data_IF_788286172131
#
_entry.id   IF_788286172131
#
_cell.length_a   1.000
_cell.length_b   1.000
_cell.length_c   1.000
_cell.angle_alpha   90.00
_cell.angle_beta   90.00
_cell.angle_gamma   90.00
#
_symmetry.space_group_name_H-M   'P 1'
#
loop_
_entity.id
_entity.type
_entity.pdbx_description
1 polymer ?
#
# COMPACT_ATOMS: atom_id res chain seq x y z
N UNK A 1 40.61 -38.41 -86.22
CA UNK A 1 40.79 -37.18 -86.63
C UNK A 1 41.53 -36.38 -85.48
N UNK A 2 43.11 -36.24 -85.72
CA UNK A 2 43.47 -35.48 -85.83
C UNK A 2 42.92 -33.76 -84.76
N UNK A 3 43.90 -33.00 -84.31
CA UNK A 3 45.26 -32.65 -84.30
C UNK A 3 45.69 -32.03 -82.54
N UNK A 4 46.49 -32.93 -81.88
CA UNK A 4 47.67 -32.22 -82.23
C UNK A 4 48.18 -30.66 -82.03
N UNK A 5 48.76 -30.28 -80.97
CA UNK A 5 50.37 -29.94 -80.25
C UNK A 5 50.10 -29.42 -78.89
N UNK A 6 50.81 -30.02 -77.94
CA UNK A 6 51.98 -30.13 -77.33
C UNK A 6 52.93 -28.70 -77.13
N UNK A 7 53.71 -28.25 -75.83
CA UNK A 7 53.98 -27.10 -74.86
C UNK A 7 55.35 -26.73 -75.40
N UNK A 8 55.81 -25.70 -74.74
CA UNK A 8 57.45 -25.46 -74.25
C UNK A 8 57.91 -24.33 -75.16
N UNK A 9 58.42 -23.02 -73.94
CA UNK A 9 59.71 -23.04 -74.23
C UNK A 9 60.09 -21.38 -73.78
N UNK A 10 61.05 -21.53 -72.65
CA UNK A 10 62.14 -20.67 -72.55
C UNK A 10 62.25 -19.40 -72.46
N UNK A 11 62.78 -18.70 -71.23
CA UNK A 11 64.07 -18.86 -71.50
C UNK A 11 64.73 -18.27 -69.83
N UNK A 12 65.97 -18.89 -69.58
CA UNK A 12 67.22 -18.31 -68.77
C UNK A 12 67.23 -17.22 -67.34
N UNK A 13 67.81 -17.37 -66.36
CA UNK A 13 69.37 -17.65 -66.13
C UNK A 13 70.08 -18.23 -65.02
N UNK A 14 70.98 -18.57 -64.49
CA UNK A 14 71.74 -19.20 -63.27
C UNK A 14 72.27 -17.86 -62.86
N UNK A 15 72.30 -17.81 -61.04
CA UNK A 15 73.76 -17.77 -60.87
C UNK A 15 73.18 -17.39 -59.06
N UNK A 16 73.95 -18.33 -58.66
CA UNK A 16 74.85 -18.40 -57.47
C UNK A 16 74.70 -17.15 -55.73
N UNK A 17 74.55 -17.89 -54.65
CA UNK A 17 75.11 -17.07 -53.68
C UNK A 17 74.26 -17.20 -52.63
N UNK A 18 74.39 -18.32 -51.78
CA UNK A 18 74.17 -17.70 -50.44
C UNK A 18 74.83 -17.15 -49.48
N UNK A 19 73.81 -15.97 -48.71
CA UNK A 19 74.06 -15.69 -47.34
C UNK A 19 72.68 -15.61 -46.45
N UNK A 20 72.85 -16.16 -45.42
CA UNK A 20 71.70 -16.77 -44.32
C UNK A 20 71.05 -15.19 -44.11
N UNK A 21 69.37 -14.75 -44.24
CA UNK A 21 69.43 -14.23 -42.90
C UNK A 21 67.92 -14.44 -43.13
N UNK A 22 67.42 -14.37 -41.66
CA UNK A 22 65.87 -14.74 -40.74
C UNK A 22 64.76 -15.16 -41.37
N UNK A 23 64.57 -16.74 -40.71
CA UNK A 23 63.24 -16.92 -40.90
C UNK A 23 62.17 -16.05 -40.81
N UNK A 24 61.68 -15.86 -41.61
CA UNK A 24 60.43 -14.94 -40.99
C UNK A 24 59.18 -16.07 -40.65
N UNK A 25 58.94 -16.16 -39.73
CA UNK A 25 57.71 -17.10 -39.08
C UNK A 25 56.73 -16.60 -40.07
N UNK A 26 55.99 -17.49 -40.38
CA UNK A 26 54.17 -17.08 -41.27
C UNK A 26 53.49 -16.33 -40.12
N UNK A 27 52.87 -14.98 -40.97
CA UNK A 27 52.19 -14.04 -40.46
C UNK A 27 51.35 -14.93 -39.29
N UNK A 28 51.11 -14.16 -38.00
CA UNK A 28 50.49 -14.34 -36.56
C UNK A 28 49.06 -14.38 -37.21
N UNK A 29 48.13 -15.73 -37.14
CA UNK A 29 46.92 -15.78 -36.96
C UNK A 29 46.24 -14.26 -36.65
N UNK A 30 45.73 -13.62 -36.80
CA UNK A 30 45.16 -12.30 -35.90
C UNK A 30 43.65 -13.29 -34.96
N UNK A 31 44.07 -13.28 -33.75
CA UNK A 31 43.14 -13.92 -32.69
C UNK A 31 41.70 -13.27 -33.34
N UNK A 32 40.88 -14.12 -33.32
CA UNK A 32 38.99 -13.48 -33.71
C UNK A 32 38.84 -12.19 -32.82
N UNK A 33 38.45 -11.46 -33.40
CA UNK A 33 38.09 -10.22 -32.59
C UNK A 33 37.25 -10.37 -31.36
N UNK A 34 37.53 -10.06 -30.05
CA UNK A 34 37.12 -10.38 -29.11
C UNK A 34 35.55 -9.62 -29.15
N UNK A 35 34.77 -10.69 -28.56
CA UNK A 35 33.62 -10.26 -28.63
C UNK A 35 33.12 -9.01 -28.18
N UNK A 36 32.60 -8.04 -28.52
CA UNK A 36 32.95 -6.65 -28.24
C UNK A 36 31.51 -7.26 -26.75
N UNK A 37 31.95 -6.82 -25.79
CA UNK A 37 30.47 -6.66 -24.76
C UNK A 37 29.36 -5.92 -24.63
N UNK A 38 27.92 -7.02 -24.78
CA UNK A 38 26.68 -6.31 -25.06
C UNK A 38 26.80 -5.51 -24.22
N UNK A 39 25.73 -4.75 -24.61
CA UNK A 39 24.93 -3.35 -24.20
C UNK A 39 23.62 -3.70 -23.37
N UNK A 40 23.36 -3.23 -21.97
CA UNK A 40 22.59 -3.55 -21.52
C UNK A 40 20.95 -4.45 -22.04
N UNK A 41 21.05 -2.88 -23.00
CA UNK A 41 19.42 -3.08 -24.03
C UNK A 41 19.59 -4.61 -24.53
N UNK A 42 21.12 -4.77 -25.21
CA UNK A 42 20.83 -6.14 -25.72
C UNK A 42 21.07 -7.35 -24.83
N UNK A 43 21.69 -7.57 -23.83
CA UNK A 43 21.21 -8.18 -22.93
C UNK A 43 19.68 -8.18 -22.38
N UNK A 44 19.13 -7.29 -22.20
CA UNK A 44 17.64 -7.26 -22.02
C UNK A 44 16.62 -8.14 -23.56
N UNK A 45 17.17 -7.97 -24.78
CA UNK A 45 16.58 -8.67 -25.94
C UNK A 45 16.45 -10.08 -25.55
N UNK A 46 17.52 -10.58 -24.90
CA UNK A 46 18.12 -11.69 -25.01
C UNK A 46 17.67 -12.34 -23.97
N UNK A 47 16.93 -11.99 -23.17
CA UNK A 47 15.14 -12.74 -22.07
C UNK A 47 14.21 -13.09 -22.40
N UNK A 48 14.08 -13.95 -21.86
CA UNK A 48 12.51 -14.68 -22.43
C UNK A 48 11.73 -13.92 -21.68
N UNK A 49 10.55 -13.33 -22.30
CA UNK A 49 9.44 -13.16 -22.10
C UNK A 49 8.16 -13.51 -21.66
N UNK A 50 7.74 -14.19 -20.84
CA UNK A 50 6.52 -15.17 -20.85
C UNK A 50 5.72 -14.88 -20.23
N UNK A 51 4.67 -15.92 -19.87
CA UNK A 51 3.77 -15.72 -18.59
C UNK A 51 4.27 -16.07 -17.37
N UNK A 52 5.43 -16.91 -17.08
CA UNK A 52 6.63 -16.62 -16.28
C UNK A 52 7.40 -16.57 -16.07
N UNK A 53 8.14 -15.50 -16.97
CA UNK A 53 9.40 -14.88 -17.04
C UNK A 53 9.39 -13.40 -17.53
N UNK A 54 9.96 -12.49 -16.76
CA UNK A 54 9.96 -10.83 -17.02
C UNK A 54 11.60 -10.24 -16.86
N UNK A 55 11.85 -9.48 -17.72
CA UNK A 55 12.68 -8.60 -17.78
C UNK A 55 12.51 -7.45 -17.80
N UNK A 56 13.61 -6.62 -17.25
CA UNK A 56 13.53 -5.14 -17.47
C UNK A 56 14.98 -4.21 -17.05
N UNK A 57 15.27 -3.10 -17.32
CA UNK A 57 16.04 -1.88 -17.23
C UNK A 57 15.53 -1.03 -16.09
N UNK A 58 16.50 -0.88 -15.25
CA UNK A 58 16.18 0.18 -14.27
C UNK A 58 17.61 1.08 -14.36
N UNK A 59 17.16 2.25 -14.72
CA UNK A 59 18.66 3.28 -14.51
C UNK A 59 18.44 4.00 -13.87
N UNK A 60 19.48 3.68 -12.34
CA UNK A 60 20.00 4.20 -11.14
C UNK A 60 19.96 5.43 -11.42
N UNK A 61 20.34 5.82 -12.29
CA UNK A 61 21.53 7.27 -12.20
C UNK A 61 22.36 7.51 -11.61
N UNK A 62 23.07 6.52 -10.80
CA UNK A 62 24.21 6.06 -10.58
C UNK A 62 25.58 5.64 -11.03
N UNK A 63 26.57 5.21 -9.97
CA UNK A 63 27.82 4.87 -10.60
C UNK A 63 27.81 3.39 -11.56
N UNK A 64 26.14 2.32 -10.74
CA UNK A 64 26.11 1.49 -11.77
C UNK A 64 25.03 1.49 -13.39
N UNK A 65 24.77 2.98 -13.20
CA UNK A 65 23.93 2.91 -14.42
C UNK A 65 22.43 2.03 -14.44
N UNK A 66 22.69 1.56 -16.28
CA UNK A 66 21.25 0.96 -15.74
C UNK A 66 21.69 -0.73 -15.48
N UNK A 67 20.81 -1.03 -14.58
CA UNK A 67 20.65 -2.69 -14.07
C UNK A 67 19.52 -3.24 -14.99
N UNK A 68 19.72 -4.73 -14.84
CA UNK A 68 18.90 -5.50 -15.22
C UNK A 68 18.37 -6.33 -14.18
N UNK A 69 16.89 -6.23 -14.57
CA UNK A 69 16.13 -7.02 -13.42
C UNK A 69 15.49 -8.07 -14.32
N UNK A 70 15.86 -9.72 -13.63
CA UNK A 70 14.70 -10.27 -14.17
C UNK A 70 13.85 -11.16 -12.68
N UNK A 71 12.77 -11.45 -13.38
CA UNK A 71 11.78 -12.16 -12.58
C UNK A 71 11.64 -13.21 -13.14
N UNK A 72 11.67 -14.39 -12.31
CA UNK A 72 10.67 -15.90 -12.55
C UNK A 72 10.25 -16.30 -11.92
N UNK A 73 8.86 -17.22 -12.53
CA UNK A 73 7.90 -17.78 -11.79
C UNK A 73 8.75 -19.20 -10.51
N UNK A 74 8.90 -19.14 -9.04
CA UNK A 74 9.73 -19.66 -8.76
C UNK A 74 10.02 -21.80 -9.18
N UNK A 75 10.64 -22.07 -9.87
CA UNK A 75 10.32 -23.12 -10.23
C UNK A 75 11.07 -24.44 -8.80
N UNK A 76 9.84 -24.78 -8.36
CA UNK A 76 9.93 -26.04 -7.31
C UNK A 76 8.45 -26.22 -6.50
N UNK A 77 7.56 -25.90 -6.80
CA UNK A 77 6.23 -25.97 -6.19
C UNK A 77 6.06 -25.58 -5.22
N UNK A 78 6.29 -23.89 -5.12
CA UNK A 78 5.82 -22.94 -4.49
C UNK A 78 5.31 -22.33 -5.26
N UNK A 79 3.82 -22.76 -6.25
CA UNK A 79 3.02 -21.71 -6.85
C UNK A 79 2.60 -20.49 -5.97
N UNK A 80 2.34 -19.30 -6.50
CA UNK A 80 2.69 -18.04 -6.17
C UNK A 80 3.30 -17.74 -5.38
N UNK A 81 5.11 -17.91 -6.08
CA UNK A 81 6.11 -17.09 -5.45
C UNK A 81 6.59 -16.74 -7.02
N UNK A 82 7.44 -15.39 -6.93
CA UNK A 82 8.57 -15.49 -8.21
C UNK A 82 10.07 -15.29 -7.05
N UNK A 83 11.03 -15.11 -8.32
CA UNK A 83 12.30 -15.03 -7.59
C UNK A 83 13.00 -13.89 -8.59
N UNK A 84 13.16 -12.81 -8.03
CA UNK A 84 13.68 -11.63 -8.50
C UNK A 84 14.95 -11.26 -8.33
N UNK A 85 15.84 -11.53 -9.35
CA UNK A 85 17.48 -11.39 -9.52
C UNK A 85 17.92 -9.91 -10.05
N UNK A 86 18.56 -8.97 -9.80
CA UNK A 86 19.16 -8.02 -9.93
C UNK A 86 21.12 -8.07 -11.02
N UNK A 87 20.90 -7.62 -12.02
CA UNK A 87 22.32 -7.91 -12.71
C UNK A 87 23.01 -6.62 -13.24
N UNK A 88 24.23 -6.91 -13.03
CA UNK A 88 25.32 -5.25 -13.54
C UNK A 88 25.73 -5.88 -14.77
N UNK A 89 24.77 -5.28 -15.86
CA UNK A 89 25.07 -5.35 -17.23
C UNK A 89 26.76 -5.88 -17.70
N UNK A 90 27.33 -5.34 -16.76
CA UNK A 90 28.79 -4.97 -16.99
C UNK A 90 29.29 -6.49 -16.22
N UNK A 91 28.85 -7.05 -15.14
CA UNK A 91 29.50 -8.27 -15.24
C UNK A 91 27.94 -9.45 -14.84
N UNK A 92 27.65 -10.15 -15.60
CA UNK A 92 26.70 -11.12 -15.74
C UNK A 92 27.08 -12.74 -15.16
N UNK A 93 28.23 -12.48 -14.10
CA UNK A 93 28.96 -13.93 -13.84
C UNK A 93 27.95 -14.25 -12.86
N UNK A 94 27.81 -13.61 -11.99
CA UNK A 94 26.58 -13.79 -10.59
C UNK A 94 25.58 -12.23 -10.67
N UNK A 95 24.18 -12.71 -10.12
CA UNK A 95 23.59 -11.34 -9.41
C UNK A 95 24.13 -10.84 -8.57
N UNK A 96 23.56 -8.95 -8.62
CA UNK A 96 24.29 -8.07 -7.39
C UNK A 96 23.43 -9.18 -6.52
N UNK A 97 22.09 -9.13 -6.52
CA UNK A 97 20.86 -9.07 -6.03
C UNK A 97 20.25 -10.39 -5.90
N UNK A 98 19.69 -11.13 -4.88
CA UNK A 98 18.32 -12.01 -5.21
C UNK A 98 17.57 -11.99 -4.00
N UNK A 99 16.27 -12.20 -4.60
CA UNK A 99 15.01 -12.42 -3.72
C UNK A 99 13.66 -13.11 -3.99
N UNK A 100 13.21 -13.42 -3.28
CA UNK A 100 11.96 -14.39 -3.27
C UNK A 100 10.94 -13.90 -2.91
N UNK A 101 9.86 -13.67 -3.53
CA UNK A 101 8.77 -12.70 -3.04
C UNK A 101 7.22 -13.65 -3.52
N UNK A 102 6.01 -13.73 -2.43
CA UNK A 102 4.86 -13.89 -3.23
C UNK A 102 4.27 -13.06 -4.44
N UNK A 103 3.83 -13.57 -5.55
CA UNK A 103 3.61 -13.18 -6.68
C UNK A 103 2.30 -14.07 -7.24
N UNK A 104 1.59 -13.31 -7.40
CA UNK A 104 0.07 -14.03 -8.05
C UNK A 104 0.46 -14.07 -9.68
N UNK A 105 1.04 -13.39 -10.54
CA UNK A 105 1.53 -13.39 -11.95
C UNK A 105 2.64 -11.97 -12.00
N UNK A 106 3.57 -12.91 -13.41
CA UNK A 106 4.62 -12.02 -13.67
C UNK A 106 4.40 -11.42 -15.04
N UNK A 107 4.92 -9.94 -15.25
CA UNK A 107 4.62 -9.01 -15.88
C UNK A 107 4.53 -7.80 -16.03
N UNK A 108 4.43 -7.71 -14.89
CA UNK A 108 3.71 -6.04 -14.58
C UNK A 108 4.95 -5.72 -13.58
N UNK A 109 5.44 -4.19 -14.34
CA UNK A 109 6.51 -3.51 -13.61
C UNK A 109 6.47 -2.15 -13.56
N UNK A 110 7.44 -1.30 -13.08
CA UNK A 110 7.34 0.03 -13.24
C UNK A 110 8.94 -0.06 -12.70
N UNK A 111 9.15 1.13 -13.54
CA UNK A 111 10.76 1.93 -13.17
C UNK A 111 10.03 3.49 -12.96
N UNK A 112 10.67 3.67 -11.80
CA UNK A 112 10.26 5.82 -11.26
C UNK A 112 11.24 6.26 -9.94
N UNK A 113 11.06 7.77 -9.94
CA UNK A 113 12.22 7.66 -8.63
C UNK A 113 11.02 8.04 -7.39
N UNK A 114 10.96 6.47 -6.90
CA UNK A 114 9.52 6.41 -5.78
C UNK A 114 9.91 7.63 -4.74
N UNK A 115 11.15 7.50 -4.08
CA UNK A 115 11.70 8.37 -2.86
C UNK A 115 12.05 9.76 -3.21
N UNK A 116 11.85 10.22 -4.67
CA UNK A 116 12.32 11.55 -5.00
C UNK A 116 13.61 11.84 -4.90
N UNK A 117 14.55 10.91 -4.46
CA UNK A 117 15.65 11.47 -4.38
C UNK A 117 16.91 11.69 -5.52
N UNK A 118 16.42 11.19 -6.47
CA UNK A 118 17.05 11.39 -8.12
C UNK A 118 17.66 10.23 -8.79
N UNK A 119 17.86 9.33 -7.89
CA UNK A 119 17.71 7.79 -8.50
C UNK A 119 16.74 6.81 -8.90
N UNK A 120 16.59 6.61 -9.59
CA UNK A 120 15.76 5.14 -10.34
C UNK A 120 15.37 3.89 -9.13
N UNK A 121 14.26 3.99 -9.36
CA UNK A 121 13.77 2.47 -8.51
C UNK A 121 12.99 1.57 -9.29
N UNK A 122 12.44 0.82 -8.54
CA UNK A 122 11.79 -0.10 -8.88
C UNK A 122 10.16 -0.86 -8.34
N UNK A 123 9.34 -0.82 -9.45
CA UNK A 123 8.16 -1.74 -8.58
C UNK A 123 7.41 -2.72 -9.42
N UNK A 124 7.07 -3.88 -8.70
CA UNK A 124 6.36 -5.33 -9.18
C UNK A 124 5.11 -5.39 -8.77
N UNK A 125 4.35 -5.91 -9.45
CA UNK A 125 2.61 -5.87 -9.00
C UNK A 125 2.43 -7.21 -8.50
N UNK A 126 2.15 -7.27 -7.26
CA UNK A 126 2.34 -8.81 -6.44
C UNK A 126 1.05 -9.39 -6.72
N UNK A 127 -0.14 -8.27 -6.41
CA UNK A 127 -1.51 -8.72 -6.52
C UNK A 127 -2.40 -8.23 -7.17
N UNK A 128 -3.30 -8.69 -8.09
CA UNK A 128 -4.14 -7.48 -9.20
C UNK A 128 -5.76 -8.47 -9.03
N UNK A 129 -6.61 -7.63 -8.86
CA UNK A 129 -7.63 -7.88 -9.29
C UNK A 129 -8.51 -7.08 -10.06
N UNK A 130 -9.86 -7.10 -9.92
CA UNK A 130 -10.54 -5.53 -10.55
C UNK A 130 -10.54 -4.28 -10.14
N UNK A 131 -9.13 -4.01 -9.45
CA UNK A 131 -8.91 -3.05 -8.32
C UNK A 131 -9.27 -3.09 -7.31
N UNK A 132 -8.98 -3.25 -5.53
CA UNK A 132 -7.06 -2.77 -5.66
C UNK A 132 -6.42 -3.73 -6.32
N UNK A 133 -5.06 -3.11 -6.52
CA UNK A 133 -3.93 -3.36 -6.89
C UNK A 133 -2.55 -3.47 -5.98
N UNK A 134 -2.14 -4.20 -5.70
CA UNK A 134 -0.69 -4.57 -4.80
C UNK A 134 0.57 -4.41 -5.39
N UNK A 135 1.50 -3.52 -4.80
CA UNK A 135 2.89 -3.35 -5.42
C UNK A 135 4.08 -3.97 -4.63
N UNK A 136 4.84 -4.09 -5.10
CA UNK A 136 6.39 -3.86 -4.31
C UNK A 136 7.04 -3.01 -4.92
N UNK A 137 7.93 -2.17 -3.94
CA UNK A 137 8.93 -1.59 -4.27
C UNK A 137 10.31 -1.20 -3.73
N UNK A 138 11.16 -1.13 -4.73
CA UNK A 138 12.46 -1.25 -4.27
C UNK A 138 13.28 -0.20 -4.47
N UNK A 139 13.96 0.28 -3.69
CA UNK A 139 14.67 1.88 -3.40
C UNK A 139 16.18 1.29 -4.04
N UNK A 140 16.78 2.17 -4.72
CA UNK A 140 17.89 2.41 -5.29
C UNK A 140 18.83 2.92 -3.64
N UNK A 141 19.36 2.16 -3.26
CA UNK A 141 20.62 2.57 -2.31
C UNK A 141 21.73 2.35 -2.85
N UNK A 142 22.37 3.65 -3.35
CA UNK A 142 23.75 4.32 -3.88
C UNK A 142 24.94 3.84 -3.21
N UNK A 143 24.94 3.99 -1.80
CA UNK A 143 25.61 3.59 -0.94
C UNK A 143 26.38 2.01 -1.13
N UNK A 144 25.30 1.76 -1.08
CA UNK A 144 25.33 0.30 -1.02
C UNK A 144 25.49 -0.24 -2.22
N UNK A 145 24.77 -0.09 -3.27
CA UNK A 145 24.97 -0.66 -4.72
C UNK A 145 23.84 -1.66 -4.90
N UNK A 146 22.60 -1.41 -4.26
CA UNK A 146 21.27 -3.16 -3.89
C UNK A 146 20.41 -2.01 -3.69
N UNK A 147 18.88 -2.75 -3.92
CA UNK A 147 17.80 -2.27 -3.91
C UNK A 147 17.40 -3.06 -2.68
N UNK A 148 16.90 -1.93 -1.81
CA UNK A 148 16.15 -2.31 -0.82
C UNK A 148 14.50 -2.27 -0.69
N UNK A 149 13.52 -2.90 -0.28
CA UNK A 149 12.09 -2.95 -0.19
C UNK A 149 11.96 -1.70 0.33
N UNK A 150 10.79 -1.08 0.22
CA UNK A 150 10.22 -0.18 0.99
C UNK A 150 8.69 -1.21 1.28
N UNK A 151 8.81 -1.44 2.54
CA UNK A 151 7.22 -2.69 2.82
C UNK A 151 6.18 -1.48 2.97
N UNK A 152 6.21 -0.07 3.07
CA UNK A 152 4.99 0.98 2.90
C UNK A 152 3.91 0.57 1.79
N UNK A 153 4.86 0.58 0.62
CA UNK A 153 3.98 0.19 -0.47
C UNK A 153 2.90 -0.90 -1.08
N UNK A 154 3.62 -1.84 0.05
CA UNK A 154 2.27 -2.79 -0.11
C UNK A 154 0.78 -2.80 0.30
N UNK A 155 0.82 -1.23 1.21
CA UNK A 155 -0.73 -1.13 1.78
C UNK A 155 -0.96 0.22 0.54
N UNK A 156 -0.36 0.56 -0.09
CA UNK A 156 -0.89 1.19 -1.29
C UNK A 156 -1.46 1.21 -2.68
N UNK A 157 -2.74 1.04 -2.56
CA UNK A 157 -3.44 0.35 -4.10
C UNK A 157 -2.93 1.12 -4.85
N UNK A 158 -2.60 0.31 -6.29
CA UNK A 158 -2.04 1.58 -7.49
C UNK A 158 -1.46 2.73 -7.25
N UNK A 159 -0.55 2.89 -6.65
CA UNK A 159 0.85 3.66 -6.47
C UNK A 159 0.42 4.61 -7.78
N UNK A 160 0.56 6.07 -7.93
CA UNK A 160 0.98 7.15 -8.77
C UNK A 160 1.61 7.53 -8.18
N UNK A 161 2.75 7.93 -8.87
CA UNK A 161 4.07 9.45 -8.41
C UNK A 161 3.71 10.33 -8.81
N UNK A 162 3.57 11.51 -8.27
CA UNK A 162 3.62 13.25 -8.81
C UNK A 162 4.79 13.41 -8.17
N UNK A 163 6.10 13.28 -9.52
CA UNK A 163 7.25 14.06 -9.37
C UNK A 163 7.39 15.46 -8.91
N UNK A 164 6.53 15.93 -9.20
CA UNK A 164 6.39 17.79 -9.43
C UNK A 164 6.38 18.29 -7.68
N UNK A 165 5.39 17.56 -7.02
CA UNK A 165 4.93 17.50 -5.92
C UNK A 165 5.53 17.12 -4.46
N UNK A 166 6.22 15.74 -5.13
CA UNK A 166 7.17 14.66 -4.56
C UNK A 166 6.02 13.94 -3.54
N UNK A 167 5.19 13.17 -3.89
CA UNK A 167 3.67 12.69 -3.57
C UNK A 167 3.48 11.02 -4.39
N UNK A 168 2.87 10.31 -3.51
CA UNK A 168 2.61 9.30 -4.08
C UNK A 168 0.69 8.89 -3.83
N UNK A 169 0.27 9.34 -4.28
CA UNK A 169 -0.96 8.56 -4.32
C UNK A 169 -1.53 7.57 -4.56
N UNK A 170 -2.65 6.76 -4.09
CA UNK A 170 -2.86 5.46 -3.91
C UNK A 170 -4.90 5.77 -4.01
N UNK A 171 -5.22 4.73 -4.64
CA UNK A 171 -6.78 4.22 -4.53
C UNK A 171 -6.85 2.93 -4.56
N UNK A 172 -7.62 2.50 -3.82
CA UNK A 172 -8.00 1.04 -3.52
C UNK A 172 -9.63 1.23 -3.59
N UNK A 173 -10.50 0.95 -5.06
CA UNK A 173 -11.66 0.71 -5.19
C UNK A 173 -12.21 -0.10 -4.03
N UNK A 174 -13.68 -0.15 -3.53
CA UNK A 174 -14.01 -1.00 -2.82
C UNK A 174 -15.69 -1.29 -3.62
N UNK A 175 -16.14 -0.37 -4.81
CA UNK A 175 -17.53 -1.24 -5.68
C UNK A 175 -17.44 0.18 -6.76
N UNK A 176 -18.67 -0.63 -7.84
CA UNK A 176 -18.97 -0.23 -8.88
C UNK A 176 -19.43 1.13 -8.79
N UNK A 177 -19.67 1.72 -7.93
CA UNK A 177 -20.19 2.87 -7.40
C UNK A 177 -19.48 4.10 -7.60
N UNK A 178 -17.82 3.76 -7.80
CA UNK A 178 -16.79 4.97 -7.58
C UNK A 178 -16.63 4.86 -6.06
N UNK A 179 -17.02 3.80 -4.99
CA UNK A 179 -16.33 4.06 -3.69
C UNK A 179 -15.10 3.61 -3.39
N UNK A 180 -14.56 3.63 -2.16
CA UNK A 180 -13.07 3.11 -1.81
C UNK A 180 -12.48 4.19 -1.47
N UNK A 181 -11.03 3.75 -1.29
CA UNK A 181 -9.66 4.79 -0.35
C UNK A 181 -9.01 5.43 -1.35
N UNK A 182 -9.03 6.38 -1.45
CA UNK A 182 -7.66 7.78 -1.43
C UNK A 182 -6.91 8.11 -0.52
N UNK A 183 -5.83 7.44 -0.98
CA UNK A 183 -4.38 7.62 -0.08
C UNK A 183 -3.78 9.25 -0.77
N UNK A 184 -3.07 9.48 0.44
CA UNK A 184 -1.71 10.64 -0.59
C UNK A 184 -0.63 10.78 0.83
N UNK A 185 0.82 10.50 0.22
CA UNK A 185 1.53 10.13 0.74
C UNK A 185 2.54 11.22 0.87
N UNK A 186 3.69 11.27 1.52
CA UNK A 186 4.78 12.25 1.60
C UNK A 186 6.31 11.53 2.45
N UNK A 187 6.79 11.31 1.59
CA UNK A 187 8.64 11.47 2.54
C UNK A 187 8.86 12.06 3.96
N UNK A 188 8.26 11.75 4.91
CA UNK A 188 8.94 12.69 5.88
C UNK A 188 9.82 12.04 6.99
N UNK A 189 10.71 12.77 7.34
CA UNK A 189 12.44 12.13 8.05
C UNK A 189 12.42 10.60 7.02
N UNK A 190 12.62 10.20 6.48
CA UNK A 190 13.21 9.24 5.80
C UNK A 190 11.91 7.67 5.54
N UNK A 191 10.78 8.17 6.07
CA UNK A 191 9.47 7.25 6.25
C UNK A 191 8.22 8.05 5.46
N UNK A 192 7.64 7.05 4.51
CA UNK A 192 6.66 7.34 3.51
C UNK A 192 5.52 7.43 4.53
N UNK A 193 5.01 8.74 4.91
CA UNK A 193 3.54 8.54 5.69
C UNK A 193 3.01 8.90 4.86
N UNK A 194 1.31 8.45 5.16
CA UNK A 194 0.07 8.99 4.87
C UNK A 194 -0.24 10.02 5.24
N UNK A 195 -0.33 11.41 4.48
CA UNK A 195 -0.65 12.77 4.57
C UNK A 195 -1.84 13.22 4.73
N UNK A 196 -2.43 12.07 3.74
CA UNK A 196 -4.07 12.43 3.69
C UNK A 196 -4.70 11.22 3.54
N UNK A 197 -5.51 10.82 3.82
CA UNK A 197 -6.76 9.53 3.71
C UNK A 197 -8.12 9.88 3.49
N UNK A 198 -8.65 9.44 2.23
CA UNK A 198 -10.03 9.48 1.78
C UNK A 198 -10.64 8.61 1.68
N UNK A 199 -11.81 7.79 2.79
CA UNK A 199 -12.77 7.06 2.60
C UNK A 199 -14.05 7.43 2.34
N UNK A 200 -14.73 6.51 0.78
CA UNK A 200 -16.18 6.73 0.72
C UNK A 200 -16.14 5.52 0.80
N UNK A 201 -17.56 4.78 1.49
CA UNK A 201 -17.60 3.48 1.92
C UNK A 201 -19.28 3.71 2.03
N UNK A 202 -19.74 2.31 1.02
CA UNK A 202 -21.54 2.17 1.52
C UNK A 202 -21.41 1.91 2.65
N UNK A 203 -22.42 2.83 3.23
CA UNK A 203 -22.77 2.30 4.85
C UNK A 203 -24.15 1.32 5.17
N UNK A 204 -23.30 -0.30 5.40
CA UNK A 204 -24.08 -0.94 5.44
C UNK A 204 -25.08 -1.91 6.92
N UNK A 205 -24.93 -0.30 7.73
CA UNK A 205 -25.75 -0.22 8.55
C UNK A 205 -27.28 0.79 8.40
N UNK A 206 -26.93 1.32 7.10
CA UNK A 206 -27.87 2.32 6.95
C UNK A 206 -29.18 1.14 5.40
N UNK A 207 -28.94 -0.01 5.64
CA UNK A 207 -29.30 -1.18 4.75
C UNK A 207 -28.83 -0.28 3.23
N UNK A 208 -27.87 0.04 3.23
CA UNK A 208 -26.84 -0.12 1.94
C UNK A 208 -27.72 1.50 1.06
N UNK A 209 -28.17 2.20 2.01
CA UNK A 209 -29.18 3.67 0.93
C UNK A 209 -28.09 4.71 1.66
N UNK A 210 -26.79 4.75 2.23
CA UNK A 210 -25.96 5.92 2.64
C UNK A 210 -24.83 5.52 1.98
N UNK A 211 -23.75 6.45 2.18
CA UNK A 211 -22.43 6.56 2.15
C UNK A 211 -21.75 7.42 3.23
N UNK A 212 -20.94 6.74 3.54
CA UNK A 212 -19.94 7.39 4.75
C UNK A 212 -19.09 7.91 4.21
N UNK A 213 -18.37 9.20 4.33
CA UNK A 213 -17.06 9.98 3.87
C UNK A 213 -16.39 10.78 4.21
N UNK A 214 -15.17 10.26 4.76
CA UNK A 214 -14.30 10.54 6.19
C UNK A 214 -12.70 10.33 5.43
N UNK A 215 -12.45 12.01 6.02
CA UNK A 215 -11.26 12.80 5.83
C UNK A 215 -10.26 12.08 7.02
N UNK A 216 -9.12 12.09 6.78
CA UNK A 216 -8.00 11.89 7.64
C UNK A 216 -6.64 12.88 7.18
N UNK A 217 -6.14 13.44 8.15
CA UNK A 217 -4.88 14.64 7.65
C UNK A 217 -4.05 13.86 8.86
N UNK A 218 -3.02 13.78 8.23
CA UNK A 218 -1.34 13.88 9.26
C UNK A 218 -1.07 15.29 9.75
N UNK A 219 -1.45 15.32 11.19
CA UNK A 219 -1.45 17.11 11.47
C UNK A 219 -0.29 16.60 13.15
N UNK A 220 0.55 17.00 13.27
CA UNK A 220 1.58 17.33 14.57
C UNK A 220 1.89 15.73 15.32
N UNK A 221 2.42 14.93 13.96
CA UNK A 221 2.41 13.29 14.33
C UNK A 221 1.21 12.45 14.67
N UNK A 222 0.17 12.81 14.49
CA UNK A 222 -0.98 12.24 14.81
C UNK A 222 -1.68 12.30 13.27
N UNK A 223 -2.97 10.98 13.50
CA UNK A 223 -3.72 10.65 12.10
C UNK A 223 -4.96 11.36 12.81
N UNK A 224 -5.86 12.30 12.06
CA UNK A 224 -6.82 12.98 12.61
C UNK A 224 -7.87 13.25 11.49
N UNK A 225 -8.98 12.84 12.04
CA UNK A 225 -9.92 12.72 11.02
C UNK A 225 -10.63 14.25 10.65
N UNK A 226 -10.70 15.17 9.95
CA UNK A 226 -10.99 16.34 10.02
C UNK A 226 -12.44 16.67 9.63
N UNK A 227 -13.13 15.05 8.79
CA UNK A 227 -14.12 15.12 8.36
C UNK A 227 -14.69 13.98 8.29
N UNK A 228 -16.45 13.72 9.00
CA UNK A 228 -16.75 12.62 8.89
C UNK A 228 -18.43 13.53 8.49
N UNK A 229 -19.11 12.12 7.26
CA UNK A 229 -20.61 12.73 7.37
C UNK A 229 -21.50 11.34 6.28
N UNK A 230 -22.23 11.61 6.59
CA UNK A 230 -23.07 10.43 5.88
C UNK A 230 -23.97 11.25 4.72
N UNK A 231 -24.10 10.84 4.01
CA UNK A 231 -25.11 11.22 2.90
C UNK A 231 -25.86 10.25 1.95
N UNK A 232 -27.00 10.52 1.14
CA UNK A 232 -28.13 9.66 0.34
C UNK A 232 -27.05 8.71 -0.37
N UNK A 233 -27.38 7.44 -0.53
CA UNK A 233 -26.24 6.88 -1.69
C UNK A 233 -26.66 7.10 -3.23
N UNK A 234 -27.82 8.09 -3.73
CA UNK A 234 -28.97 8.44 -4.59
C UNK A 234 -28.32 9.68 -5.38
N UNK A 235 -28.30 10.45 -3.97
CA UNK A 235 -27.58 11.94 -4.28
C UNK A 235 -26.50 12.79 -5.21
N UNK A 236 -25.46 11.83 -4.63
CA UNK A 236 -24.54 12.21 -5.63
C UNK A 236 -23.50 13.28 -4.87
N UNK A 237 -24.03 13.88 -3.65
CA UNK A 237 -23.44 15.33 -3.13
C UNK A 237 -22.08 14.85 -2.66
N UNK A 238 -21.72 13.71 -2.18
CA UNK A 238 -20.71 13.13 -1.64
C UNK A 238 -19.61 13.38 -2.82
N UNK A 239 -19.45 13.21 -3.66
CA UNK A 239 -18.59 13.26 -5.16
C UNK A 239 -17.80 15.08 -4.97
N UNK A 240 -18.95 15.79 -4.55
CA UNK A 240 -18.24 17.24 -4.81
C UNK A 240 -17.94 17.20 -3.53
N UNK A 241 -17.76 16.98 -2.44
CA UNK A 241 -17.29 17.10 -1.35
C UNK A 241 -16.28 16.12 -1.51
N UNK A 242 -15.60 15.00 -1.75
CA UNK A 242 -15.21 14.28 -1.83
C UNK A 242 -13.90 15.43 -3.01
N UNK A 243 -14.13 15.65 -3.88
CA UNK A 243 -13.39 16.55 -4.95
C UNK A 243 -12.47 17.61 -3.68
N UNK A 244 -13.52 18.39 -3.30
CA UNK A 244 -12.69 19.34 -2.89
C UNK A 244 -11.50 19.01 -1.82
N UNK A 245 -11.37 17.72 -0.66
CA UNK A 245 -10.25 17.35 0.02
C UNK A 245 -9.46 16.65 -1.44
N UNK A 246 -9.40 16.27 -2.30
CA UNK A 246 -8.81 15.03 -3.28
C UNK A 246 -7.58 16.58 -4.08
N UNK A 247 -8.37 17.64 -4.11
CA UNK A 247 -7.86 18.75 -5.30
C UNK A 247 -6.88 19.35 -4.41
N UNK A 248 -6.77 19.99 -2.76
CA UNK A 248 -6.05 20.33 -2.04
C UNK A 248 -5.94 20.55 -0.52
N UNK A 249 -4.36 19.53 -1.03
CA UNK A 249 -3.81 19.24 0.73
C UNK A 249 -4.00 20.41 1.86
N UNK A 250 -3.91 21.74 1.67
CA UNK A 250 -4.20 23.07 2.37
C UNK A 250 -5.09 23.16 3.18
N UNK A 251 -6.67 22.43 2.04
CA UNK A 251 -8.55 22.22 2.76
C UNK A 251 -8.28 21.41 3.93
N UNK A 252 -8.42 22.20 5.02
CA UNK A 252 -8.67 21.08 6.09
C UNK A 252 -9.97 21.82 6.77
N UNK A 253 -11.06 21.64 5.48
CA UNK A 253 -12.50 21.97 5.93
C UNK A 253 -12.98 23.28 6.28
N UNK A 254 -14.62 23.91 6.22
CA UNK A 254 -14.84 24.29 6.72
C UNK A 254 -14.52 25.26 7.60
N UNK A 255 -14.37 26.47 8.18
CA UNK A 255 -14.08 27.39 9.35
C UNK A 255 -14.57 27.20 10.92
N UNK A 256 -13.82 26.95 11.61
CA UNK A 256 -14.70 26.49 12.95
C UNK A 256 -14.85 24.89 13.26
N UNK A 257 -14.55 24.19 12.35
CA UNK A 257 -14.40 22.72 11.79
C UNK A 257 -13.34 22.24 13.20
N UNK A 258 -13.25 20.72 12.89
CA UNK A 258 -12.15 20.09 14.03
C UNK A 258 -10.79 20.67 13.91
N UNK A 259 -10.38 21.31 12.50
CA UNK A 259 -8.73 21.38 12.65
C UNK A 259 -8.27 23.00 13.55
N UNK A 260 -9.29 23.83 13.01
CA UNK A 260 -8.99 25.10 14.11
C UNK A 260 -9.52 24.33 15.73
N UNK A 261 -10.15 23.36 16.43
CA UNK A 261 -10.33 23.13 17.19
C UNK A 261 -8.93 22.60 18.23
N UNK A 262 -8.25 21.97 17.55
CA UNK A 262 -7.12 20.80 17.78
C UNK A 262 -5.32 21.86 16.86
N UNK A 263 -5.77 22.34 16.60
CA UNK A 263 -4.34 23.03 15.64
C UNK A 263 -3.41 23.75 16.80
N UNK A 264 -2.61 23.07 17.27
CA UNK A 264 -1.47 23.78 18.03
C UNK A 264 -1.76 23.23 19.70
N UNK A 265 -2.62 22.35 19.66
CA UNK A 265 -3.26 21.76 21.28
C UNK A 265 -2.38 20.23 20.99
N UNK A 266 -2.18 19.79 20.04
CA UNK A 266 -1.84 18.27 19.70
C UNK A 266 0.06 18.29 20.26
N UNK A 267 0.48 17.31 21.14
CA UNK A 267 1.90 17.31 22.00
C UNK A 267 2.41 16.37 21.70
N UNK A 268 2.24 15.47 20.40
CA UNK A 268 2.48 13.95 19.87
C UNK A 268 2.38 12.80 20.92
N UNK A 269 1.58 12.85 21.74
CA UNK A 269 1.07 11.96 22.63
C UNK A 269 0.10 11.23 22.14
N UNK A 270 -0.43 11.30 21.30
CA UNK A 270 -1.88 10.66 20.26
C UNK A 270 -1.09 10.18 19.01
N UNK A 271 -1.51 9.00 19.01
CA UNK A 271 -1.31 9.04 17.16
C UNK A 271 -2.74 9.13 16.26
N UNK A 272 -4.07 8.76 17.15
CA UNK A 272 -4.62 9.29 16.36
C UNK A 272 -6.08 10.04 16.72
N UNK A 273 -6.83 10.92 16.36
CA UNK A 273 -7.83 11.48 16.36
C UNK A 273 -8.91 11.63 15.69
N UNK A 274 -10.77 11.53 16.63
CA UNK A 274 -11.18 11.74 15.86
C UNK A 274 -12.95 11.99 16.62
N UNK A 275 -13.98 12.40 15.82
CA UNK A 275 -15.03 12.76 16.37
C UNK A 275 -16.31 11.29 16.56
N UNK A 276 -16.99 11.65 17.43
CA UNK A 276 -17.92 10.67 17.15
C UNK A 276 -19.14 11.92 17.76
N UNK A 277 -20.20 11.86 17.06
CA UNK A 277 -21.66 12.49 17.14
C UNK A 277 -22.46 11.95 18.43
N UNK A 278 -22.97 12.27 19.27
CA UNK A 278 -23.83 11.63 19.99
C UNK A 278 -24.58 11.45 19.56
N UNK A 279 -25.16 12.44 19.28
CA UNK A 279 -26.94 12.96 19.07
C UNK A 279 -26.99 13.61 20.43
N UNK A 280 -26.68 13.71 21.19
CA UNK A 280 -27.07 13.89 23.26
C UNK A 280 -27.05 15.50 22.82
N UNK A 281 -26.97 15.45 24.19
CA UNK A 281 -26.57 17.15 24.81
C UNK A 281 -25.60 17.66 24.39
N UNK A 282 -23.98 16.68 24.11
CA UNK A 282 -23.09 17.46 23.87
C UNK A 282 -22.68 17.70 22.43
N UNK A 283 -23.34 17.33 21.89
CA UNK A 283 -23.54 17.02 20.55
C UNK A 283 -21.92 16.23 19.44
N UNK A 284 -21.04 16.27 19.56
CA UNK A 284 -20.18 16.06 19.10
C UNK A 284 -18.50 15.91 19.94
N UNK A 285 -18.13 15.22 20.34
CA UNK A 285 -17.09 14.72 20.93
C UNK A 285 -15.94 14.55 20.41
N UNK A 286 -14.94 14.92 20.59
CA UNK A 286 -13.46 14.42 20.56
C UNK A 286 -12.87 13.26 20.91
N UNK A 287 -12.09 11.79 20.08
CA UNK A 287 -11.69 11.23 20.71
C UNK A 287 -10.48 11.18 20.20
N UNK A 288 -9.59 10.98 21.28
CA UNK A 288 -8.22 10.84 21.01
C UNK A 288 -7.18 9.35 21.97
N UNK A 289 -6.61 9.00 20.84
CA UNK A 289 -5.69 7.36 21.15
C UNK A 289 -4.67 7.70 21.74
N UNK A 290 -3.92 7.52 22.43
CA UNK A 290 -2.61 7.44 23.04
C UNK A 290 -1.40 6.24 21.93
N UNK A 291 -0.35 6.89 21.59
CA UNK A 291 0.38 6.36 20.51
C UNK A 291 1.06 5.48 21.61
N UNK A 292 1.46 5.44 22.87
CA UNK A 292 2.21 4.14 23.22
C UNK A 292 1.58 3.15 24.33
N UNK A 293 1.09 2.37 23.90
CA UNK A 293 0.15 1.45 25.32
C UNK A 293 0.94 1.26 26.42
N UNK A 294 0.17 1.40 27.74
CA UNK A 294 0.72 1.04 28.98
C UNK A 294 0.53 -0.66 29.08
N UNK A 295 0.74 -0.96 30.44
CA UNK A 295 0.35 -2.24 30.55
C UNK A 295 -1.23 -2.89 30.94
N UNK A 296 -1.91 -1.48 31.01
CA UNK A 296 -3.29 -1.45 31.15
C UNK A 296 -3.96 -1.30 30.18
N UNK A 297 -3.56 -1.38 28.90
CA UNK A 297 -4.17 -1.13 27.72
C UNK A 297 -3.49 0.35 26.82
N UNK A 298 -4.11 0.64 25.59
CA UNK A 298 -4.02 1.89 25.34
C UNK A 298 -4.55 2.72 25.74
N UNK A 299 -4.55 4.12 26.00
CA UNK A 299 -5.92 5.18 26.64
C UNK A 299 -6.39 5.71 25.76
N UNK A 300 -7.80 5.59 25.82
CA UNK A 300 -8.63 6.31 24.58
C UNK A 300 -8.84 7.35 25.67
N UNK A 301 -8.86 8.59 25.02
CA UNK A 301 -9.65 10.10 26.12
C UNK A 301 -10.23 10.40 25.08
N UNK A 302 -11.62 10.72 26.00
CA UNK A 302 -13.05 11.73 25.35
C UNK A 302 -12.84 12.93 25.85
N UNK A 303 -13.30 13.80 25.19
CA UNK A 303 -13.26 15.39 25.10
C UNK A 303 -14.64 16.03 24.84
N UNK A 304 -15.06 17.28 25.82
CA UNK A 304 -16.10 17.71 25.15
C UNK A 304 -14.96 19.17 24.16
N UNK A 305 -15.72 18.72 22.97
CA UNK A 305 -15.18 19.97 22.07
C UNK A 305 -15.06 21.33 22.30
N UNK A 306 -16.19 21.85 23.36
CA UNK A 306 -16.16 23.22 23.73
C UNK A 306 -15.36 23.19 25.17
N UNK A 307 -14.29 22.17 26.00
CA UNK A 307 -13.14 22.51 26.82
C UNK A 307 -12.19 21.00 26.56
N UNK A 308 -10.95 21.38 25.80
CA UNK A 308 -10.10 20.32 25.85
C UNK A 308 -8.76 20.81 26.71
N UNK A 309 -9.40 21.21 27.97
CA UNK A 309 -8.31 21.95 29.10
C UNK A 309 -8.26 20.04 29.81
N UNK A 310 -9.35 19.22 29.91
CA UNK A 310 -9.01 17.86 30.67
C UNK A 310 -9.91 16.54 29.94
N UNK A 311 -9.51 15.58 29.86
CA UNK A 311 -10.68 14.78 29.26
C UNK A 311 -12.06 14.53 30.23
N UNK A 312 -12.97 13.84 29.79
CA UNK A 312 -14.26 13.98 30.45
C UNK A 312 -14.56 12.31 30.56
N UNK A 313 -13.61 11.45 30.07
CA UNK A 313 -13.11 10.52 30.76
C UNK A 313 -11.55 9.75 29.92
N UNK A 314 -11.29 8.76 30.41
CA UNK A 314 -10.15 7.96 29.74
C UNK A 314 -10.55 6.57 29.77
N UNK A 315 -10.30 5.79 29.16
CA UNK A 315 -11.03 4.46 28.83
C UNK A 315 -9.79 3.79 28.43
N UNK A 316 -9.22 2.58 28.81
CA UNK A 316 -8.19 1.33 28.58
C UNK A 316 -8.47 0.33 27.97
N UNK A 317 -8.04 0.22 26.86
CA UNK A 317 -8.58 -0.84 25.96
C UNK A 317 -7.56 -1.58 25.40
N UNK A 318 -7.62 -2.74 24.80
CA UNK A 318 -6.37 -3.24 23.81
C UNK A 318 -6.52 -2.98 22.39
N UNK A 319 -6.31 -2.19 21.48
CA UNK A 319 -6.72 -1.67 20.51
C UNK A 319 -4.99 -2.33 19.46
N UNK A 320 -6.08 -3.20 18.04
CA UNK A 320 -4.76 -2.99 17.02
C UNK A 320 -4.52 -1.40 16.68
N UNK A 321 -3.70 -1.84 16.46
CA UNK A 321 -3.24 0.12 15.90
C UNK A 321 -3.38 0.29 14.45
N UNK A 322 -3.28 1.40 13.85
CA UNK A 322 -3.61 1.68 12.38
C UNK A 322 -2.97 1.06 11.61
N UNK A 323 -1.54 1.39 11.80
CA UNK A 323 -0.57 1.39 11.19
C UNK A 323 -0.08 -0.35 11.16
N UNK A 324 -0.60 -1.64 11.69
CA UNK A 324 -0.81 -2.86 11.25
C UNK A 324 -2.28 -3.45 10.97
N UNK A 325 -3.28 -2.10 10.43
CA UNK A 325 -4.59 -2.61 10.24
C UNK A 325 -4.69 -1.99 8.51
N UNK A 326 -4.85 -2.80 7.41
CA UNK A 326 -4.82 -2.49 5.67
C UNK A 326 -6.64 -1.57 6.25
N UNK A 327 -7.14 -1.84 6.91
CA UNK A 327 -8.64 -0.91 6.82
C UNK A 327 -9.04 -0.06 7.97
N UNK A 328 -10.54 -0.06 8.28
CA UNK A 328 -11.30 0.42 9.20
C UNK A 328 -10.90 -0.16 10.93
N UNK A 329 -10.27 -0.18 11.53
CA UNK A 329 -10.13 0.38 12.89
C UNK A 329 -10.96 0.37 13.95
N UNK A 330 -11.83 1.69 13.48
CA UNK A 330 -12.38 1.93 14.00
C UNK A 330 -14.27 1.76 13.71
N UNK A 331 -15.01 2.17 14.19
CA UNK A 331 -16.69 1.85 13.91
C UNK A 331 -17.45 3.20 14.51
N UNK A 332 -18.35 3.56 13.98
CA UNK A 332 -19.34 4.42 14.44
C UNK A 332 -20.78 4.07 13.61
N UNK A 333 -21.56 3.93 14.57
CA UNK A 333 -22.53 3.42 14.89
C UNK A 333 -23.74 3.26 16.33
N UNK A 334 -25.09 3.37 15.58
CA UNK A 334 -25.71 3.35 17.05
C UNK A 334 -25.97 1.74 17.05
N UNK A 335 -24.93 1.11 18.08
CA UNK A 335 -24.34 0.08 18.59
C UNK A 335 -25.94 -0.75 19.45
N UNK A 336 -26.74 -0.07 20.18
CA UNK A 336 -27.48 -1.06 21.18
C UNK A 336 -29.23 -0.31 20.29
N UNK A 337 -29.09 0.88 19.18
CA UNK A 337 -30.57 1.00 18.92
C UNK A 337 -31.04 2.31 19.52
N UNK A 338 -30.33 2.71 20.19
CA UNK A 338 -30.87 3.90 20.98
C UNK A 338 -31.02 5.17 20.81
N UNK A 339 -30.07 5.62 19.79
CA UNK A 339 -30.64 6.91 19.22
C UNK A 339 -29.32 8.15 19.21
N UNK A 340 -28.07 7.26 19.83
CA UNK A 340 -27.21 7.93 20.43
C UNK A 340 -25.76 7.10 19.47
N UNK A 341 -24.92 8.22 19.24
CA UNK A 341 -23.47 7.68 17.93
C UNK A 341 -22.98 6.75 19.30
N UNK A 342 -22.69 5.54 19.15
CA UNK A 342 -21.45 4.76 19.56
C UNK A 342 -20.30 4.76 19.14
N UNK A 343 -19.36 4.00 19.56
CA UNK A 343 -17.72 3.87 18.89
C UNK A 343 -17.71 1.94 19.51
N UNK A 344 -16.74 1.72 18.07
CA UNK A 344 -15.83 0.67 18.62
C UNK A 344 -14.35 0.55 18.06
N UNK A 345 -13.65 -0.34 18.46
CA UNK A 345 -12.49 -0.23 17.96
C UNK A 345 -12.24 -2.22 17.55
N UNK A 346 -11.13 -1.94 16.63
CA UNK A 346 -10.73 -3.44 16.11
C UNK A 346 -9.27 -3.72 17.33
N UNK A 347 -9.87 -5.15 17.87
CA UNK A 347 -8.48 -5.27 19.05
C UNK A 347 -8.41 -6.80 18.51
N UNK A 348 -8.29 -7.24 17.47
CA UNK A 348 -7.74 -8.28 16.59
C UNK A 348 -8.23 -8.75 15.26
N UNK A 349 -7.28 -8.90 14.72
CA UNK A 349 -7.43 -9.63 13.27
C UNK A 349 -7.12 -10.90 12.90
N UNK A 350 -7.81 -11.31 11.85
CA UNK A 350 -7.70 -12.67 11.34
C UNK A 350 -7.06 -12.58 9.96
N UNK A 351 -6.19 -13.70 9.42
CA UNK A 351 -5.21 -13.61 7.77
C UNK A 351 -6.15 -13.11 7.14
N UNK A 352 -7.63 -13.86 7.37
CA UNK A 352 -8.97 -13.26 6.14
C UNK A 352 -9.04 -11.63 6.20
N UNK A 353 -8.56 -11.19 7.35
CA UNK A 353 -8.85 -9.33 7.11
C UNK A 353 -9.95 -9.00 8.24
N UNK A 354 -10.73 -10.66 8.80
CA UNK A 354 -11.87 -10.12 9.38
C UNK A 354 -11.52 -9.56 10.69
N UNK A 355 -12.30 -8.71 11.30
CA UNK A 355 -11.72 -8.04 12.45
C UNK A 355 -12.89 -8.50 14.06
N UNK A 356 -12.43 -8.64 15.35
CA UNK A 356 -13.25 -8.66 16.41
C UNK A 356 -12.90 -6.95 16.81
N UNK A 357 -13.92 -6.94 16.90
CA UNK A 357 -14.01 -5.52 17.81
C UNK A 357 -14.80 -5.30 18.84
N UNK A 358 -14.40 -4.31 19.86
CA UNK A 358 -14.89 -3.76 20.56
C UNK A 358 -15.86 -2.79 20.94
N UNK A 359 -16.90 -2.10 21.35
CA UNK A 359 -17.62 -1.59 21.67
C UNK A 359 -18.40 -0.83 22.66
N UNK A 360 -18.13 0.58 22.81
CA UNK A 360 -18.36 1.26 23.54
C UNK A 360 -19.90 2.11 23.47
N UNK A 361 -21.37 2.20 24.20
CA UNK A 361 -22.19 3.31 23.83
C UNK A 361 -22.27 4.51 24.56
N UNK A 362 -22.95 5.01 24.41
CA UNK A 362 -23.11 6.50 24.77
C UNK A 362 -23.79 6.43 25.60
N UNK A 363 -23.73 6.74 27.11
CA UNK A 363 -25.13 6.71 27.93
C UNK A 363 -25.29 8.44 28.66
N UNK A 364 -25.87 8.81 27.71
CA UNK A 364 -26.54 10.43 27.86
C UNK A 364 -26.64 10.77 29.54
N UNK A 365 -27.04 9.73 30.12
CA UNK A 365 -27.75 10.36 31.62
C UNK A 365 -26.25 10.00 32.37
N UNK A 366 -25.47 9.57 32.42
CA UNK A 366 -23.66 9.60 32.85
C UNK A 366 -23.00 10.61 32.11
N UNK A 367 -23.39 10.86 30.70
CA UNK A 367 -22.24 11.43 29.86
C UNK A 367 -20.77 10.76 29.42
N UNK A 368 -20.83 9.55 29.21
CA UNK A 368 -19.76 8.88 29.53
C UNK A 368 -20.06 7.67 28.34
N UNK A 369 -19.06 7.05 27.51
CA UNK A 369 -19.25 5.73 27.38
C UNK A 369 -19.00 4.73 28.16
N UNK A 370 -19.94 3.85 27.99
CA UNK A 370 -19.71 2.28 28.69
C UNK A 370 -19.61 1.21 27.84
N UNK A 371 -18.40 0.46 27.77
CA UNK A 371 -18.28 -0.58 27.19
C UNK A 371 -19.65 -1.61 26.87
N UNK A 372 -19.50 -2.21 26.02
CA UNK A 372 -20.45 -3.21 25.99
C UNK A 372 -20.26 -4.18 26.20
N UNK A 373 -20.66 -5.43 26.70
CA UNK A 373 -20.47 -6.92 26.65
C UNK A 373 -21.35 -7.80 25.70
N UNK A 374 -20.87 -8.95 25.25
CA UNK A 374 -21.19 -9.74 24.10
C UNK A 374 -20.82 -9.86 22.54
N UNK A 375 -19.98 -8.56 22.37
CA UNK A 375 -19.38 -8.51 21.24
C UNK A 375 -17.98 -8.80 21.29
N UNK A 376 -17.39 -9.43 22.49
CA UNK A 376 -15.91 -9.62 22.13
C UNK A 376 -15.69 -10.70 21.33
N UNK A 377 -16.57 -12.19 20.60
CA UNK A 377 -16.75 -12.50 19.90
C UNK A 377 -17.25 -12.67 18.27
N UNK A 378 -18.13 -11.07 17.90
CA UNK A 378 -18.49 -10.82 17.24
C UNK A 378 -17.22 -10.43 15.72
N UNK A 379 -17.54 -11.59 14.91
CA UNK A 379 -16.46 -10.90 13.83
C UNK A 379 -17.28 -10.61 12.39
N UNK A 380 -16.60 -9.35 11.44
CA UNK A 380 -17.41 -8.82 10.54
C UNK A 380 -18.98 -8.27 10.98
N UNK A 381 -19.14 -7.18 11.64
CA UNK A 381 -20.59 -6.59 11.58
C UNK A 381 -21.40 -5.83 11.00
N UNK A 382 -22.83 -6.54 10.47
CA UNK A 382 -23.62 -5.65 9.84
C UNK A 382 -24.71 -5.38 10.57
N UNK A 383 -25.35 -4.11 11.00
CA UNK A 383 -26.52 -3.85 11.78
C UNK A 383 -27.62 -3.62 10.86
N UNK A 384 -28.64 -4.29 11.19
CA UNK A 384 -30.35 -3.77 10.29
C UNK A 384 -31.18 -3.11 11.77
N UNK A 385 -30.92 -1.66 11.41
CA UNK A 385 -31.54 -1.02 12.50
C UNK A 385 -33.42 -1.09 12.63
N UNK A 386 -33.72 -1.47 11.61
CA UNK A 386 -35.12 -1.55 11.65
C UNK A 386 -35.73 -2.67 12.38
N UNK A 387 -34.50 -3.98 12.46
CA UNK A 387 -34.92 -4.83 13.23
C UNK A 387 -34.74 -5.33 14.30
N UNK A 388 -33.39 -4.23 14.83
CA UNK A 388 -32.27 -4.01 15.47
C UNK A 388 -31.24 -5.53 15.98
N UNK A 389 -31.09 -5.91 14.55
CA UNK A 389 -30.16 -7.04 14.93
C UNK A 389 -29.00 -6.60 14.43
N UNK A 390 -28.20 -7.34 15.21
CA UNK A 390 -26.45 -7.44 14.64
C UNK A 390 -26.22 -9.00 13.82
N UNK A 391 -25.47 -8.68 12.09
CA UNK A 391 -25.10 -9.67 12.04
C UNK A 391 -23.73 -10.20 12.03
N UNK A 392 -23.15 -11.37 12.31
CA UNK A 392 -21.59 -11.58 12.32
C UNK A 392 -21.31 -13.04 11.68
N UNK A 393 -20.35 -13.27 10.97
CA UNK A 393 -19.40 -14.08 11.12
C UNK A 393 -19.37 -15.66 11.66
N UNK A 394 -19.56 -15.46 12.95
CA UNK A 394 -20.07 -16.62 13.64
C UNK A 394 -21.64 -17.17 13.70
N UNK A 395 -22.21 -17.58 12.58
CA UNK A 395 -22.94 -18.57 12.12
C UNK A 395 -24.20 -18.42 12.99
N UNK A 396 -24.73 -17.18 13.14
CA UNK A 396 -25.85 -17.02 13.75
C UNK A 396 -26.20 -15.23 13.98
N UNK A 397 -27.85 -15.34 14.15
CA UNK A 397 -28.20 -13.81 14.38
C UNK A 397 -28.30 -13.52 15.96
N UNK A 398 -27.63 -12.30 16.06
CA UNK A 398 -27.60 -11.70 17.55
C UNK A 398 -29.02 -10.51 17.92
N UNK A 399 -29.75 -10.08 18.69
CA UNK A 399 -30.45 -9.36 19.15
C UNK A 399 -30.19 -8.63 19.92
N UNK A 400 -30.25 -7.39 19.93
CA UNK A 400 -29.94 -6.42 21.68
C UNK A 400 -31.22 -6.61 22.38
N UNK A 401 -31.00 -7.55 23.39
CA UNK A 401 -32.17 -7.94 24.54
C UNK A 401 -32.05 -7.65 25.65
N UNK A 402 -32.54 -6.94 26.69
CA UNK A 402 -31.94 -6.78 28.22
C UNK A 402 -30.48 -6.14 28.14
N UNK A 403 -30.28 -5.38 27.39
CA UNK A 403 -28.91 -4.92 27.61
C UNK A 403 -27.60 -5.11 27.44
N UNK A 404 -27.84 -6.61 26.32
CA UNK A 404 -27.00 -7.73 26.19
C UNK A 404 -27.07 -8.04 25.07
N UNK A 405 -26.11 -8.35 23.83
CA UNK A 405 -26.59 -9.61 22.87
C UNK A 405 -26.89 -10.95 22.93
N UNK A 406 -27.68 -11.57 22.46
CA UNK A 406 -28.11 -12.98 22.85
C UNK A 406 -28.34 -13.47 21.60
N UNK A 407 -27.97 -14.50 21.25
CA UNK A 407 -27.94 -15.13 19.92
C UNK A 407 -29.76 -15.54 19.95
N UNK A 408 -30.17 -14.96 18.63
CA UNK A 408 -31.55 -14.98 18.18
C UNK A 408 -31.90 -16.70 17.79
N UNK A 409 -31.82 -18.01 18.30
CA UNK A 409 -32.82 -18.72 17.33
C UNK A 409 -34.39 -18.62 17.01
N UNK A 410 -34.81 -18.69 15.73
CA UNK A 410 -35.95 -18.75 15.18
C UNK A 410 -36.43 -19.79 16.01
N UNK A 411 -37.14 -19.91 16.33
CA UNK A 411 -38.84 -20.57 16.99
C UNK A 411 -39.27 -21.09 15.74
N UNK A 412 -39.19 -22.30 15.13
CA UNK A 412 -39.42 -22.82 13.89
C UNK A 412 -41.38 -22.17 14.50
N UNK A 413 -41.71 -21.77 13.34
CA UNK A 413 -43.20 -21.16 13.61
C UNK A 413 -44.17 -22.52 12.24
#
# INVERSE_FOLDING_TARGET
>A
MNKKIIPWALLCILLLGGCQRGEEAPAISASPPEPTPKTAQELLEEQIIDDTHDAFLVDTGGRMGALLVTVEQYPDGYEGYGLFEVWDPRDMAHPIQREIKPLDSVGLHQTVDADFDGWGDFGYLYAMGNQPNYWYFWLWDEEQGRFAEEPAFADISDPVFDQEKQLVHGWARSSGASTGLSTTHRWIDGELICVRRIEAEIDANTGFESIFLSVEDWIDGAQVELFYQTYDFEDGSWFEEREKWEADLDYHGEPGGVYDRISGWLDGRWSHVFTVDTGGSLGTLLVTVEREPSDEGTAICVWDMSDLSQPMQTIHAYICQPEGALGGWRRRVDADFDGYGDFGYLWAFQKDHAGFYDFWRWDEGARQFVRMDGFEDLKLMWSDPDTKTVYGDLEGYFQWENGRFARYEEQDR
#
